data_IF_181350961178
#
_entry.id   IF_181350961178
#
_cell.length_a   1.000
_cell.length_b   1.000
_cell.length_c   1.000
_cell.angle_alpha   90.00
_cell.angle_beta   90.00
_cell.angle_gamma   90.00
#
_symmetry.space_group_name_H-M   'P 1'
#
loop_
_entity.id
_entity.type
_entity.pdbx_description
1 polymer ?
#
# COMPACT_ATOMS: atom_id res chain seq x y z
N UNK A 1 -75.01 47.20 23.25
CA UNK A 1 -74.91 46.76 21.82
C UNK A 1 -74.14 45.62 21.85
N UNK A 2 -75.44 44.60 20.79
CA UNK A 2 -75.07 42.87 20.86
C UNK A 2 -74.05 42.42 20.58
N UNK A 3 -73.01 41.60 20.87
CA UNK A 3 -71.71 41.31 20.73
C UNK A 3 -71.95 40.88 19.50
N UNK A 4 -70.51 40.75 18.81
CA UNK A 4 -70.44 40.35 17.13
C UNK A 4 -70.48 38.66 17.49
N UNK A 5 -70.97 37.86 16.16
CA UNK A 5 -70.38 36.37 16.49
C UNK A 5 -68.92 36.41 16.59
N UNK A 6 -67.98 36.78 15.92
CA UNK A 6 -66.68 36.54 16.38
C UNK A 6 -66.18 37.07 17.71
N UNK A 7 -66.86 38.19 18.03
CA UNK A 7 -66.31 38.61 19.13
C UNK A 7 -66.98 37.52 20.30
N UNK A 8 -68.38 36.72 20.34
CA UNK A 8 -68.27 36.03 21.12
C UNK A 8 -67.75 34.55 21.06
N UNK A 9 -67.36 33.97 20.19
CA UNK A 9 -66.19 33.29 19.51
C UNK A 9 -65.01 33.46 20.32
N UNK A 10 -64.28 34.98 20.11
CA UNK A 10 -63.04 35.12 20.65
C UNK A 10 -63.31 34.94 22.31
N UNK A 11 -64.08 35.22 23.00
CA UNK A 11 -64.45 34.97 24.62
C UNK A 11 -65.00 33.56 24.70
N UNK A 12 -65.39 33.06 24.08
CA UNK A 12 -65.63 31.17 24.09
C UNK A 12 -64.11 30.66 24.08
N UNK A 13 -63.19 30.91 23.40
CA UNK A 13 -61.92 30.45 23.05
C UNK A 13 -61.02 31.01 24.21
N UNK A 14 -61.19 32.15 24.50
CA UNK A 14 -60.15 32.44 25.94
C UNK A 14 -60.49 32.15 27.36
N UNK A 15 -61.74 31.95 27.84
CA UNK A 15 -62.63 30.94 28.38
C UNK A 15 -62.18 29.56 28.60
N UNK A 16 -62.04 29.04 27.32
CA UNK A 16 -61.54 27.23 27.06
C UNK A 16 -60.54 27.47 27.48
N UNK A 17 -59.32 28.53 26.70
CA UNK A 17 -57.97 28.33 27.09
C UNK A 17 -57.45 28.97 28.56
N UNK A 18 -58.12 29.48 29.76
CA UNK A 18 -58.26 29.83 30.92
C UNK A 18 -58.36 28.37 31.57
N UNK A 19 -59.35 27.52 31.63
CA UNK A 19 -59.46 26.40 31.80
C UNK A 19 -58.59 25.01 31.95
N UNK A 20 -57.35 24.79 32.24
CA UNK A 20 -56.56 23.96 31.79
C UNK A 20 -57.24 22.28 31.32
N UNK A 21 -58.49 21.94 31.97
CA UNK A 21 -58.47 20.87 31.47
C UNK A 21 -59.35 20.65 30.52
N UNK A 22 -60.33 21.53 30.16
CA UNK A 22 -61.29 21.91 28.80
C UNK A 22 -60.05 22.25 27.59
N UNK A 23 -59.11 23.13 28.33
CA UNK A 23 -57.87 22.98 26.85
C UNK A 23 -57.21 22.20 26.61
N UNK A 24 -56.74 20.34 27.53
CA UNK A 24 -56.20 19.42 27.10
C UNK A 24 -57.10 18.62 26.34
N UNK A 25 -57.88 19.10 26.64
CA UNK A 25 -59.48 18.01 25.83
C UNK A 25 -59.74 18.52 24.27
N UNK A 26 -59.41 19.59 24.39
CA UNK A 26 -59.57 20.63 22.90
C UNK A 26 -57.92 20.06 22.41
N UNK A 27 -56.87 20.34 22.78
CA UNK A 27 -55.75 19.39 21.95
C UNK A 27 -55.76 18.20 21.85
N UNK A 28 -56.12 17.27 22.39
CA UNK A 28 -56.39 15.90 22.29
C UNK A 28 -57.28 15.51 21.36
N UNK A 29 -59.00 16.75 21.64
CA UNK A 29 -59.43 16.38 20.10
C UNK A 29 -58.73 16.47 18.91
N UNK A 30 -57.95 17.66 19.02
CA UNK A 30 -57.52 18.74 17.88
C UNK A 30 -56.88 17.55 16.93
N UNK A 31 -55.77 16.67 17.88
CA UNK A 31 -54.43 15.91 17.38
C UNK A 31 -55.69 14.16 16.68
N UNK A 32 -55.97 14.27 17.61
CA UNK A 32 -57.33 13.24 16.94
C UNK A 32 -57.94 13.14 15.93
N UNK A 33 -58.41 14.74 15.45
CA UNK A 33 -59.07 15.56 14.44
C UNK A 33 -57.91 14.72 13.25
N UNK A 34 -56.41 15.88 13.91
CA UNK A 34 -55.68 15.43 12.71
C UNK A 34 -55.35 14.02 12.23
N UNK A 35 -55.20 13.07 12.95
CA UNK A 35 -54.63 11.70 12.73
C UNK A 35 -56.20 11.52 11.86
N UNK A 36 -57.45 11.54 12.29
CA UNK A 36 -58.71 11.20 11.69
C UNK A 36 -58.52 11.71 9.77
N UNK A 37 -58.11 12.79 9.43
CA UNK A 37 -58.03 14.03 8.60
C UNK A 37 -56.72 13.03 7.76
N UNK A 38 -55.79 12.91 8.62
CA UNK A 38 -54.93 12.11 7.38
C UNK A 38 -54.82 10.90 7.09
N UNK A 39 -55.40 10.06 7.51
CA UNK A 39 -56.17 8.45 7.58
C UNK A 39 -57.37 8.74 6.48
N UNK A 40 -57.96 9.51 6.10
CA UNK A 40 -59.00 10.20 5.28
C UNK A 40 -58.34 10.74 4.06
N UNK A 41 -56.92 10.89 4.31
CA UNK A 41 -56.35 11.58 2.97
C UNK A 41 -56.63 12.55 3.10
N UNK A 42 -57.18 13.69 3.90
CA UNK A 42 -57.58 15.22 3.66
C UNK A 42 -56.69 16.38 3.83
N UNK A 43 -55.39 15.80 4.58
CA UNK A 43 -53.93 16.47 4.79
C UNK A 43 -52.83 14.85 4.68
N UNK A 44 -52.13 15.78 3.33
CA UNK A 44 -51.41 14.94 3.00
C UNK A 44 -49.45 15.30 3.88
N UNK A 45 -48.88 14.36 4.36
CA UNK A 45 -47.79 14.26 4.45
C UNK A 45 -46.90 15.31 3.35
N UNK A 46 -45.27 15.70 4.08
CA UNK A 46 -45.37 16.86 3.06
C UNK A 46 -44.19 15.38 2.47
N UNK A 47 -43.69 14.47 2.57
CA UNK A 47 -43.19 13.35 1.75
C UNK A 47 -44.09 12.76 0.60
N UNK A 48 -45.55 12.99 0.87
CA UNK A 48 -46.76 12.34 0.22
C UNK A 48 -47.06 13.72 -0.90
N UNK A 49 -46.63 15.00 -0.87
CA UNK A 49 -47.08 15.86 -1.42
C UNK A 49 -45.86 15.68 -2.94
N UNK A 50 -46.66 16.32 -4.18
CA UNK A 50 -45.75 16.82 -5.08
C UNK A 50 -44.72 17.41 -5.24
N UNK A 51 -43.83 17.92 -5.97
CA UNK A 51 -42.64 19.16 -6.04
C UNK A 51 -43.42 20.41 -6.18
N UNK A 52 -44.32 20.19 -7.12
CA UNK A 52 -45.38 21.80 -7.21
C UNK A 52 -45.92 21.98 -6.17
N UNK A 53 -46.34 21.16 -5.24
CA UNK A 53 -47.29 21.15 -4.38
C UNK A 53 -46.82 21.83 -3.13
N UNK A 54 -45.62 21.35 -2.63
CA UNK A 54 -44.16 21.72 -1.91
C UNK A 54 -44.06 22.99 -2.39
N UNK A 55 -44.27 23.60 -3.46
CA UNK A 55 -43.72 24.68 -3.71
C UNK A 55 -44.47 26.08 -3.41
N UNK A 56 -45.86 25.55 -3.67
CA UNK A 56 -47.22 26.42 -3.30
C UNK A 56 -47.20 26.44 -1.56
N UNK A 57 -47.09 25.14 -1.03
CA UNK A 57 -46.99 25.29 0.30
C UNK A 57 -45.79 26.39 0.76
N UNK A 58 -44.66 26.27 0.61
CA UNK A 58 -43.52 27.23 1.08
C UNK A 58 -44.20 28.79 0.60
N UNK A 59 -44.22 28.96 -0.94
CA UNK A 59 -44.89 30.16 -1.23
C UNK A 59 -46.09 30.88 0.06
N UNK A 60 -47.25 30.00 -0.31
CA UNK A 60 -48.32 30.48 1.35
C UNK A 60 -47.52 30.81 2.45
N UNK A 61 -46.69 29.47 3.06
CA UNK A 61 -46.04 29.91 4.37
C UNK A 61 -45.21 30.99 4.40
N UNK A 62 -44.54 31.40 3.48
CA UNK A 62 -43.70 32.82 3.29
C UNK A 62 -44.61 34.07 3.37
N UNK A 63 -45.32 33.90 2.55
CA UNK A 63 -46.67 35.01 2.83
C UNK A 63 -47.24 35.02 3.92
N UNK A 64 -47.41 33.96 4.16
CA UNK A 64 -48.29 34.22 5.79
C UNK A 64 -47.40 34.55 7.05
N UNK A 65 -45.79 34.22 6.72
CA UNK A 65 -44.75 34.97 7.84
C UNK A 65 -44.62 36.13 6.94
N UNK A 66 -44.87 36.75 6.32
CA UNK A 66 -44.80 37.99 5.78
C UNK A 66 -46.03 39.02 6.29
N UNK A 67 -47.33 38.27 5.96
CA UNK A 67 -48.25 39.08 6.97
C UNK A 67 -47.72 39.17 8.45
N UNK A 68 -47.67 38.35 9.11
CA UNK A 68 -47.65 38.30 10.35
C UNK A 68 -46.47 38.99 10.74
N UNK A 69 -45.59 39.32 10.38
CA UNK A 69 -44.17 39.88 10.18
C UNK A 69 -44.50 41.47 10.38
N UNK A 70 -45.56 42.00 9.46
CA UNK A 70 -46.20 42.66 8.81
C UNK A 70 -46.77 43.40 9.86
N UNK A 71 -48.16 42.50 10.47
CA UNK A 71 -48.70 42.91 11.71
C UNK A 71 -47.92 43.18 12.82
N UNK A 72 -46.85 42.02 13.19
CA UNK A 72 -45.85 42.31 14.48
C UNK A 72 -45.36 44.02 14.66
N UNK A 73 -44.65 43.91 13.08
CA UNK A 73 -44.16 45.64 12.98
C UNK A 73 -44.89 46.87 13.41
N UNK A 74 -45.81 46.60 12.95
CA UNK A 74 -47.41 47.52 12.98
C UNK A 74 -47.30 48.17 14.17
N UNK A 75 -48.02 46.79 14.87
CA UNK A 75 -47.92 46.70 16.51
C UNK A 75 -47.09 47.22 17.05
N UNK A 76 -45.93 46.65 17.28
CA UNK A 76 -44.52 47.04 17.54
C UNK A 76 -44.35 48.91 17.24
N UNK A 77 -44.63 49.34 15.91
CA UNK A 77 -44.73 50.70 15.43
C UNK A 77 -45.88 51.52 16.14
N UNK A 78 -46.92 51.20 16.42
CA UNK A 78 -48.18 51.93 16.92
C UNK A 78 -48.26 51.96 18.30
N UNK A 79 -47.02 50.29 19.30
CA UNK A 79 -46.70 51.04 20.90
C UNK A 79 -45.64 51.83 20.84
N UNK A 80 -44.68 51.54 19.89
CA UNK A 80 -43.13 52.74 19.89
C UNK A 80 -43.50 54.04 19.81
N UNK A 81 -44.83 54.20 18.97
CA UNK A 81 -45.37 55.80 18.58
C UNK A 81 -45.92 56.76 19.75
N UNK A 82 -46.60 55.71 20.53
CA UNK A 82 -47.38 56.17 22.27
C UNK A 82 -46.33 56.53 22.90
N UNK A 83 -45.38 56.10 23.38
CA UNK A 83 -44.42 56.18 24.03
C UNK A 83 -42.56 55.89 24.48
N UNK A 84 -42.05 56.01 22.95
CA UNK A 84 -40.78 55.51 23.38
C UNK A 84 -40.01 56.88 22.41
N UNK A 85 -39.01 57.56 23.07
CA UNK A 85 -38.44 58.99 22.79
C UNK A 85 -37.42 58.06 21.65
N UNK A 86 -37.20 59.53 20.69
CA UNK A 86 -36.03 58.74 19.44
C UNK A 86 -34.80 58.40 19.88
N UNK A 87 -34.67 57.27 19.99
CA UNK A 87 -33.06 56.75 20.29
C UNK A 87 -32.16 57.89 20.39
N UNK A 88 -31.59 57.67 21.07
CA UNK A 88 -30.02 58.70 22.05
C UNK A 88 -29.15 58.67 21.12
N UNK A 89 -28.21 59.77 20.58
CA UNK A 89 -26.73 59.55 19.78
C UNK A 89 -26.08 58.27 20.65
N UNK A 90 -26.33 58.87 21.70
CA UNK A 90 -25.44 57.31 22.80
C UNK A 90 -25.65 55.75 23.06
N UNK A 91 -27.00 55.89 22.60
CA UNK A 91 -27.51 54.58 22.67
C UNK A 91 -27.21 53.50 21.29
N UNK A 92 -27.41 54.59 19.95
CA UNK A 92 -26.93 54.42 18.15
C UNK A 92 -25.43 54.01 18.38
N UNK A 93 -24.76 54.71 18.99
CA UNK A 93 -23.14 54.77 19.55
C UNK A 93 -22.91 53.00 20.13
N UNK A 94 -23.28 52.89 21.26
CA UNK A 94 -23.26 51.49 21.92
C UNK A 94 -23.58 50.48 21.11
N UNK A 95 -24.57 50.50 20.27
CA UNK A 95 -25.04 49.52 19.22
C UNK A 95 -24.09 49.00 18.22
N UNK A 96 -23.45 50.39 17.39
CA UNK A 96 -22.51 50.13 16.85
C UNK A 96 -21.45 49.44 17.13
N UNK A 97 -20.69 49.35 18.48
CA UNK A 97 -19.65 49.23 19.16
C UNK A 97 -20.03 47.96 19.47
N UNK A 98 -21.15 47.10 20.01
CA UNK A 98 -21.28 46.04 20.42
C UNK A 98 -21.69 45.48 18.98
N UNK A 99 -22.22 45.47 18.08
CA UNK A 99 -22.11 44.74 16.67
C UNK A 99 -21.11 44.50 15.89
N UNK A 100 -20.14 45.67 16.00
CA UNK A 100 -18.78 45.66 15.51
C UNK A 100 -18.03 44.51 16.22
N UNK A 101 -17.98 44.82 18.06
CA UNK A 101 -17.48 43.73 18.16
C UNK A 101 -17.87 42.30 18.15
N UNK A 102 -19.19 42.07 17.69
CA UNK A 102 -19.55 40.70 17.45
C UNK A 102 -19.48 40.45 16.37
N UNK A 103 -19.37 41.03 15.34
CA UNK A 103 -18.63 40.87 14.07
C UNK A 103 -17.21 40.72 14.13
N UNK A 104 -16.31 41.16 15.00
CA UNK A 104 -14.99 40.78 14.83
C UNK A 104 -14.98 39.45 15.96
N UNK A 105 -15.53 38.86 17.10
CA UNK A 105 -15.85 37.90 17.01
C UNK A 105 -16.34 36.73 16.00
N UNK A 106 -17.07 36.93 15.22
CA UNK A 106 -17.59 35.84 14.30
C UNK A 106 -16.65 35.57 13.23
N UNK A 107 -15.65 36.90 12.92
CA UNK A 107 -14.64 36.82 11.86
C UNK A 107 -13.55 35.92 12.73
N UNK A 108 -12.90 36.35 13.43
CA UNK A 108 -12.29 35.64 14.21
C UNK A 108 -12.42 34.16 14.51
N UNK A 109 -13.44 33.94 14.54
CA UNK A 109 -13.68 32.28 15.00
C UNK A 109 -13.75 31.27 13.83
N UNK A 110 -14.16 32.56 12.57
CA UNK A 110 -14.70 31.93 11.00
C UNK A 110 -12.93 31.46 10.97
N UNK A 111 -12.18 32.27 11.05
CA UNK A 111 -10.65 32.04 10.53
C UNK A 111 -9.76 30.99 11.46
N UNK A 112 -10.13 30.76 12.96
CA UNK A 112 -9.61 29.75 13.71
C UNK A 112 -10.34 28.20 13.22
N UNK A 113 -11.95 28.24 12.86
CA UNK A 113 -12.17 27.39 12.39
C UNK A 113 -11.29 26.71 10.94
N UNK A 114 -11.55 27.61 9.70
CA UNK A 114 -10.52 27.52 9.10
C UNK A 114 -9.14 26.64 9.00
N UNK A 115 -8.80 27.87 9.97
CA UNK A 115 -7.13 26.82 10.21
C UNK A 115 -7.19 25.26 10.66
N UNK A 116 -8.46 25.30 11.42
CA UNK A 116 -8.06 24.17 12.37
C UNK A 116 -8.96 23.35 11.31
N UNK A 117 -9.72 23.42 10.41
CA UNK A 117 -10.55 22.43 9.30
C UNK A 117 -8.93 22.18 8.03
N UNK A 118 -7.95 22.90 8.14
CA UNK A 118 -6.99 23.10 7.52
C UNK A 118 -5.65 21.89 7.65
N UNK A 119 -5.65 22.24 9.02
CA UNK A 119 -5.14 20.79 10.08
C UNK A 119 -5.48 19.78 10.14
N UNK A 120 -6.78 19.40 10.21
CA UNK A 120 -7.82 18.39 10.08
C UNK A 120 -7.59 17.64 8.51
N UNK A 121 -7.45 18.55 7.42
CA UNK A 121 -7.31 17.23 6.21
C UNK A 121 -5.89 17.25 5.85
N UNK A 122 -4.85 18.25 6.56
CA UNK A 122 -3.77 17.45 7.03
C UNK A 122 -3.17 16.48 7.54
N UNK A 123 -4.20 16.08 8.56
CA UNK A 123 -3.35 15.12 9.55
C UNK A 123 -4.29 13.82 8.67
N UNK A 124 -5.79 13.94 8.02
CA UNK A 124 -6.50 12.95 6.91
C UNK A 124 -5.34 12.95 5.94
N UNK A 125 -4.70 13.71 5.32
CA UNK A 125 -3.68 13.31 3.95
C UNK A 125 -2.62 12.31 4.55
N UNK A 126 -2.20 12.84 5.65
CA UNK A 126 -1.04 12.36 6.29
C UNK A 126 -1.39 10.81 6.99
N UNK A 127 -2.78 10.57 7.71
CA UNK A 127 -3.07 9.54 7.83
C UNK A 127 -3.32 8.14 6.58
N UNK A 128 -4.18 8.64 5.77
CA UNK A 128 -4.20 8.16 4.15
C UNK A 128 -3.17 7.54 3.63
N UNK A 129 -2.02 8.41 3.66
CA UNK A 129 -0.71 8.41 2.63
C UNK A 129 0.00 7.35 3.75
N UNK A 130 -0.19 7.15 5.02
CA UNK A 130 0.40 6.07 6.18
C UNK A 130 -0.07 4.85 5.97
N UNK A 131 -1.34 5.20 6.09
CA UNK A 131 -2.73 3.90 5.56
C UNK A 131 -2.16 2.87 4.45
N UNK A 132 -1.65 4.02 3.26
CA UNK A 132 -1.58 3.52 2.21
C UNK A 132 -0.38 2.56 2.00
N UNK A 133 1.03 3.03 2.40
CA UNK A 133 2.24 2.75 2.96
C UNK A 133 2.07 1.31 3.34
N UNK A 134 1.51 1.46 4.63
CA UNK A 134 1.14 -0.06 5.23
C UNK A 134 0.31 -1.27 4.55
N UNK A 135 -0.41 -0.74 3.21
CA UNK A 135 -1.20 -1.77 2.55
C UNK A 135 -0.04 -2.17 1.57
N UNK A 136 0.71 -1.13 0.96
CA UNK A 136 2.06 -1.75 0.26
C UNK A 136 2.67 -2.14 0.94
N UNK A 137 3.09 -2.66 1.86
CA UNK A 137 4.36 -3.62 2.52
C UNK A 137 3.85 -4.53 2.15
N UNK A 138 4.04 -5.14 0.60
CA UNK A 138 4.62 -6.29 0.10
C UNK A 138 5.44 -6.52 1.18
N UNK A 139 5.63 -8.04 1.57
CA UNK A 139 6.67 -8.34 2.42
C UNK A 139 7.79 -8.60 0.99
N UNK A 140 9.63 -7.54 1.47
CA UNK A 140 10.35 -7.49 0.27
C UNK A 140 10.79 -8.80 0.60
N UNK A 141 11.58 -9.47 -0.48
CA UNK A 141 12.37 -9.89 -0.17
C UNK A 141 13.45 -10.66 0.58
N UNK A 142 14.09 -9.93 0.69
CA UNK A 142 15.18 -9.69 2.09
C UNK A 142 13.78 -9.84 3.21
N UNK A 143 13.40 -8.93 3.33
CA UNK A 143 12.31 -8.95 4.91
C UNK A 143 12.04 -10.23 5.17
N UNK A 144 11.52 -11.53 4.25
CA UNK A 144 10.79 -12.56 3.93
C UNK A 144 12.02 -13.16 4.30
N UNK A 145 13.50 -13.47 3.89
CA UNK A 145 14.10 -14.20 3.84
C UNK A 145 14.82 -13.74 5.19
N UNK A 146 14.88 -12.86 5.76
CA UNK A 146 14.89 -12.62 7.00
C UNK A 146 14.23 -13.00 8.04
N UNK A 147 13.18 -13.14 8.45
CA UNK A 147 11.48 -13.68 8.43
C UNK A 147 12.29 -15.73 8.89
N UNK A 148 12.49 -16.08 7.13
CA UNK A 148 12.59 -17.54 7.55
C UNK A 148 14.04 -17.48 8.54
N UNK A 149 14.94 -16.91 8.16
CA UNK A 149 16.42 -16.83 8.67
C UNK A 149 16.56 -17.40 10.11
N UNK A 150 15.42 -15.94 10.99
CA UNK A 150 15.37 -15.89 12.31
C UNK A 150 14.55 -16.93 12.93
N UNK A 151 13.72 -17.88 11.97
CA UNK A 151 12.44 -19.20 12.44
C UNK A 151 13.82 -20.19 12.27
N UNK A 152 14.85 -20.17 11.30
CA UNK A 152 15.94 -20.94 11.32
C UNK A 152 16.49 -21.74 12.46
N UNK A 153 17.09 -23.02 13.13
CA UNK A 153 17.71 -23.37 13.60
C UNK A 153 19.52 -22.56 13.37
N UNK A 154 20.08 -22.12 14.97
CA UNK A 154 21.21 -21.85 15.22
C UNK A 154 22.49 -22.31 13.82
N UNK A 155 22.08 -23.30 14.33
CA UNK A 155 23.14 -24.44 12.88
C UNK A 155 23.28 -24.06 11.45
N UNK A 156 21.91 -24.09 11.52
CA UNK A 156 21.42 -23.39 9.70
C UNK A 156 22.14 -21.96 9.65
N UNK A 157 21.73 -21.13 10.24
CA UNK A 157 22.13 -19.38 10.24
C UNK A 157 23.75 -19.55 10.03
N UNK A 158 24.48 -20.48 10.80
CA UNK A 158 25.85 -19.86 11.74
C UNK A 158 26.63 -20.77 10.19
N UNK A 159 25.83 -22.04 9.35
CA UNK A 159 26.25 -23.02 7.84
C UNK A 159 25.82 -21.61 6.91
N UNK A 160 24.66 -21.52 7.09
CA UNK A 160 24.84 -20.20 5.94
C UNK A 160 25.54 -18.87 5.83
N UNK A 161 25.69 -18.44 7.27
CA UNK A 161 26.98 -17.05 7.57
C UNK A 161 28.40 -17.77 6.70
N UNK A 162 28.64 -18.89 6.99
CA UNK A 162 30.35 -19.41 6.64
C UNK A 162 30.36 -19.65 5.57
N UNK A 163 28.84 -19.92 3.99
CA UNK A 163 28.63 -20.37 2.62
C UNK A 163 28.99 -18.71 2.14
N UNK A 164 28.46 -17.97 2.89
CA UNK A 164 28.48 -16.63 2.50
C UNK A 164 30.04 -15.75 2.77
N UNK A 165 29.95 -15.62 3.78
CA UNK A 165 31.77 -15.63 3.50
C UNK A 165 32.58 -16.03 3.12
N UNK A 166 32.96 -17.33 2.80
CA UNK A 166 33.68 -17.98 2.09
C UNK A 166 33.03 -17.37 0.91
N UNK A 167 32.11 -17.40 -0.14
CA UNK A 167 31.64 -16.80 -1.18
C UNK A 167 32.08 -15.96 -1.67
N UNK A 168 32.26 -14.95 -0.47
CA UNK A 168 32.68 -13.59 -0.43
C UNK A 168 34.02 -13.55 -0.83
N UNK A 169 34.59 -14.32 -0.10
CA UNK A 169 36.48 -14.10 0.18
C UNK A 169 36.71 -14.80 -1.66
N UNK A 170 36.42 -16.22 -1.52
CA UNK A 170 36.44 -16.26 -2.82
C UNK A 170 36.06 -15.85 -4.31
N UNK A 171 34.80 -14.94 -4.34
CA UNK A 171 34.90 -13.99 -5.17
C UNK A 171 36.06 -12.05 -4.73
N UNK A 172 36.20 -12.01 -3.82
CA UNK A 172 37.47 -11.21 -3.47
C UNK A 172 39.10 -12.01 -4.46
N UNK A 173 39.02 -12.92 -3.83
CA UNK A 173 40.42 -13.42 -4.30
C UNK A 173 40.65 -13.72 -5.41
N UNK A 174 38.91 -13.92 -6.45
CA UNK A 174 39.50 -13.63 -8.15
C UNK A 174 39.26 -12.63 -8.79
N UNK A 175 38.39 -11.66 -8.05
CA UNK A 175 38.56 -9.91 -8.35
C UNK A 175 39.97 -9.44 -8.31
N UNK A 176 40.83 -9.88 -7.11
CA UNK A 176 41.87 -9.37 -7.32
C UNK A 176 42.92 -9.66 -7.52
N UNK A 177 42.77 -11.19 -8.40
CA UNK A 177 43.98 -12.04 -9.05
C UNK A 177 44.14 -11.16 -9.99
N UNK A 178 45.23 -11.42 -10.42
CA UNK A 178 45.72 -10.33 -11.43
C UNK A 178 46.19 -11.41 -12.71
N UNK A 179 46.06 -13.01 -12.82
CA UNK A 179 46.63 -13.43 -13.64
C UNK A 179 45.70 -13.77 -13.98
N UNK A 180 45.17 -14.02 -15.43
CA UNK A 180 44.10 -14.87 -16.18
C UNK A 180 44.23 -15.93 -16.01
N UNK A 181 45.18 -17.19 -15.60
CA UNK A 181 45.59 -18.50 -15.18
C UNK A 181 45.14 -18.42 -13.71
N UNK A 182 45.32 -17.47 -12.57
CA UNK A 182 44.73 -17.99 -11.43
C UNK A 182 43.08 -17.70 -11.44
N UNK A 183 43.15 -16.65 -12.27
CA UNK A 183 41.06 -16.32 -12.32
C UNK A 183 40.76 -17.56 -12.94
N UNK A 184 41.35 -18.64 -13.97
CA UNK A 184 41.12 -19.64 -14.56
C UNK A 184 40.97 -20.94 -13.32
N UNK A 185 41.86 -20.94 -12.48
CA UNK A 185 41.60 -21.95 -11.68
C UNK A 185 41.32 -21.58 -10.36
N UNK A 186 40.78 -20.64 -9.93
CA UNK A 186 39.68 -20.50 -9.29
C UNK A 186 38.13 -20.64 -9.37
N UNK A 187 38.03 -20.21 -10.83
CA UNK A 187 36.81 -20.54 -11.35
C UNK A 187 36.62 -22.60 -11.69
N UNK A 188 37.83 -22.87 -12.07
CA UNK A 188 37.66 -24.60 -12.03
C UNK A 188 37.70 -25.53 -10.57
N UNK A 189 38.29 -24.23 -9.56
CA UNK A 189 37.98 -24.96 -8.16
C UNK A 189 36.17 -24.86 -7.72
N UNK A 190 36.12 -23.55 -8.15
CA UNK A 190 34.15 -23.18 -7.72
C UNK A 190 33.51 -23.96 -8.36
N UNK A 191 33.73 -23.99 -9.80
CA UNK A 191 33.13 -24.21 -10.66
C UNK A 191 32.57 -26.28 -11.01
N UNK A 192 33.58 -26.87 -10.73
CA UNK A 192 33.23 -28.37 -10.76
C UNK A 192 31.87 -29.00 -11.40
N UNK A 193 31.07 -29.42 -10.30
CA UNK A 193 29.67 -29.80 -10.86
C UNK A 193 28.50 -28.48 -10.82
N UNK A 194 28.84 -27.60 -10.12
CA UNK A 194 28.02 -26.59 -9.36
C UNK A 194 28.26 -25.08 -10.60
N UNK A 195 28.35 -25.23 -12.02
CA UNK A 195 29.00 -24.00 -13.03
C UNK A 195 28.00 -23.20 -12.19
N UNK A 196 26.33 -23.32 -12.66
CA UNK A 196 25.37 -22.27 -12.76
C UNK A 196 25.09 -21.66 -11.14
N UNK A 197 25.54 -21.86 -10.13
CA UNK A 197 26.18 -21.55 -8.74
C UNK A 197 27.09 -20.77 -8.91
N UNK A 198 28.33 -20.84 -8.85
CA UNK A 198 29.68 -20.85 -8.91
C UNK A 198 29.44 -19.53 -10.21
N UNK A 199 29.08 -19.42 -10.89
CA UNK A 199 28.83 -18.50 -12.09
C UNK A 199 28.02 -17.22 -11.63
N UNK A 200 26.76 -17.37 -10.89
CA UNK A 200 25.69 -16.38 -9.89
C UNK A 200 27.02 -15.87 -8.73
N UNK A 201 27.46 -16.62 -8.25
CA UNK A 201 28.45 -15.99 -6.90
C UNK A 201 29.60 -15.52 -7.11
N UNK A 202 30.33 -15.63 -8.49
CA UNK A 202 31.63 -15.30 -8.22
C UNK A 202 31.36 -13.98 -9.59
N UNK A 203 30.45 -13.82 -10.36
CA UNK A 203 30.31 -13.40 -11.36
C UNK A 203 30.81 -13.43 -13.05
N UNK A 204 31.48 -14.68 -12.68
CA UNK A 204 32.38 -14.59 -14.51
C UNK A 204 31.79 -15.17 -15.37
N UNK A 205 31.81 -14.34 -16.24
CA UNK A 205 31.36 -14.09 -17.77
C UNK A 205 31.23 -15.27 -18.63
N UNK A 206 30.46 -15.75 -18.84
CA UNK A 206 29.73 -16.83 -19.90
C UNK A 206 30.51 -16.88 -21.06
N UNK A 207 31.28 -15.68 -21.58
CA UNK A 207 31.75 -15.83 -22.22
C UNK A 207 32.96 -16.85 -22.40
N UNK A 208 34.11 -16.60 -21.12
CA UNK A 208 35.04 -16.96 -20.88
C UNK A 208 34.86 -18.26 -20.83
N UNK A 209 34.17 -19.14 -20.52
CA UNK A 209 33.66 -20.98 -20.69
C UNK A 209 33.83 -20.90 -21.92
N UNK A 210 33.49 -19.83 -23.20
CA UNK A 210 33.39 -20.59 -24.76
C UNK A 210 34.66 -20.32 -25.56
N UNK A 211 35.93 -19.56 -24.51
CA UNK A 211 36.76 -19.67 -25.39
C UNK A 211 38.02 -20.50 -25.65
N UNK A 212 37.94 -21.19 -24.73
CA UNK A 212 38.54 -22.34 -24.77
C UNK A 212 37.86 -23.47 -25.72
N UNK A 213 38.51 -23.71 -26.85
CA UNK A 213 38.35 -24.81 -27.84
C UNK A 213 38.67 -25.96 -27.62
N UNK A 214 39.47 -26.33 -26.32
CA UNK A 214 39.12 -27.77 -25.50
C UNK A 214 38.81 -27.43 -24.40
N UNK A 215 38.01 -28.29 -24.17
CA UNK A 215 37.37 -28.92 -22.60
C UNK A 215 37.43 -27.94 -21.31
N UNK A 216 36.50 -27.27 -21.65
CA UNK A 216 36.06 -26.02 -20.56
C UNK A 216 37.17 -25.91 -19.21
N UNK A 217 38.19 -26.38 -18.88
CA UNK A 217 39.03 -26.65 -17.73
C UNK A 217 39.95 -27.73 -17.81
N UNK A 218 40.45 -27.72 -18.93
CA UNK A 218 41.56 -28.14 -19.28
C UNK A 218 43.26 -27.38 -18.89
N UNK A 219 43.37 -27.10 -17.77
CA UNK A 219 44.55 -26.97 -17.30
C UNK A 219 45.39 -28.02 -16.59
N UNK A 220 46.22 -28.67 -17.53
CA UNK A 220 46.95 -29.72 -17.37
C UNK A 220 48.15 -29.19 -16.65
N UNK A 221 48.55 -29.74 -15.61
CA UNK A 221 49.89 -28.93 -15.41
C UNK A 221 51.25 -30.14 -16.46
N UNK A 222 51.97 -28.74 -16.94
CA UNK A 222 52.85 -29.35 -17.73
C UNK A 222 53.31 -30.26 -17.02
N UNK A 223 53.18 -31.50 -17.23
CA UNK A 223 54.34 -32.90 -16.68
C UNK A 223 55.28 -32.50 -17.21
N UNK A 224 56.71 -32.47 -16.43
CA UNK A 224 58.06 -32.73 -17.05
C UNK A 224 57.85 -33.88 -17.46
N UNK A 225 57.29 -34.17 -18.70
CA UNK A 225 57.79 -35.01 -19.31
C UNK A 225 59.36 -35.37 -19.81
N UNK A 226 59.87 -36.13 -18.53
CA UNK A 226 61.93 -35.37 -18.75
C UNK A 226 62.19 -36.55 -20.06
N UNK A 227 61.58 -37.28 -20.43
CA UNK A 227 61.81 -37.51 -21.94
C UNK A 227 60.73 -37.45 -23.20
N UNK A 228 61.77 -37.02 -24.07
CA UNK A 228 60.75 -36.43 -25.31
C UNK A 228 59.91 -37.25 -26.12
N UNK A 229 59.25 -37.04 -26.61
CA UNK A 229 58.04 -38.02 -27.67
C UNK A 229 58.68 -39.01 -28.79
N UNK A 230 59.74 -38.09 -29.05
CA UNK A 230 60.71 -38.54 -29.69
C UNK A 230 61.49 -40.31 -29.56
N UNK A 231 61.88 -40.00 -27.68
CA UNK A 231 62.35 -40.97 -27.46
C UNK A 231 61.32 -42.18 -27.31
N UNK A 232 60.17 -42.20 -26.96
CA UNK A 232 59.12 -42.67 -26.45
C UNK A 232 58.87 -43.56 -28.11
N UNK A 233 58.64 -42.85 -28.40
CA UNK A 233 58.50 -43.42 -30.59
C UNK A 233 59.87 -44.31 -30.41
N UNK A 234 60.51 -44.07 -30.72
CA UNK A 234 61.93 -44.51 -31.21
C UNK A 234 62.31 -46.37 -29.89
N UNK A 235 62.15 -45.73 -28.65
CA UNK A 235 61.92 -47.17 -27.99
C UNK A 235 60.49 -48.14 -28.64
N UNK A 236 59.48 -47.47 -28.55
CA UNK A 236 58.30 -48.27 -29.22
C UNK A 236 58.45 -49.12 -30.49
N UNK A 237 59.06 -48.49 -31.52
CA UNK A 237 59.75 -48.63 -32.78
C UNK A 237 60.58 -49.83 -32.56
N UNK A 238 61.85 -49.79 -31.65
CA UNK A 238 62.73 -50.47 -31.43
C UNK A 238 62.11 -51.92 -30.38
N UNK A 239 61.01 -51.53 -30.16
CA UNK A 239 60.73 -53.17 -29.39
C UNK A 239 59.32 -53.58 -30.26
N UNK A 240 59.26 -52.94 -31.65
CA UNK A 240 57.88 -53.34 -32.53
C UNK A 240 58.72 -54.10 -33.66
N UNK A 241 60.37 -53.62 -34.04
CA UNK A 241 60.85 -53.92 -34.71
C UNK A 241 60.91 -55.79 -34.37
N UNK A 242 60.61 -56.94 -35.32
CA UNK A 242 60.60 -58.33 -35.44
C UNK A 242 61.65 -59.15 -35.13
N UNK A 243 63.04 -58.51 -35.11
CA UNK A 243 63.74 -59.29 -34.42
C UNK A 243 63.89 -59.16 -33.45
N UNK A 244 63.78 -58.15 -32.82
CA UNK A 244 63.74 -57.95 -30.82
C UNK A 244 62.22 -58.41 -30.30
N UNK A 245 61.06 -58.46 -31.26
CA UNK A 245 60.22 -58.91 -30.53
C UNK A 245 59.78 -60.57 -30.57
N UNK A 246 61.29 -61.30 -31.28
CA UNK A 246 61.29 -62.42 -31.43
C UNK A 246 62.05 -63.04 -30.42
N UNK A 247 62.95 -62.04 -29.69
CA UNK A 247 63.95 -62.87 -28.82
C UNK A 247 63.83 -62.96 -27.63
N UNK A 248 62.69 -62.53 -27.09
CA UNK A 248 62.45 -62.68 -26.11
C UNK A 248 61.32 -63.30 -25.40
N UNK A 249 60.39 -64.42 -26.59
CA UNK A 249 59.26 -65.01 -26.59
C UNK A 249 59.89 -67.18 -25.68
N UNK A 250 59.48 -66.80 -24.28
CA UNK A 250 59.30 -67.97 -24.05
C UNK A 250 57.78 -67.78 -24.31
N UNK A 251 57.22 -69.20 -24.60
CA UNK A 251 56.07 -70.24 -24.62
C UNK A 251 54.42 -68.96 -23.66
N UNK A 252 55.07 -69.04 -22.21
CA UNK A 252 54.19 -68.06 -21.38
C UNK A 252 53.76 -66.88 -21.45
N UNK A 253 54.42 -66.39 -22.82
CA UNK A 253 54.44 -64.84 -22.45
C UNK A 253 54.19 -64.37 -24.08
N UNK A 254 53.40 -65.51 -25.18
CA UNK A 254 52.51 -65.13 -25.63
C UNK A 254 50.71 -65.00 -25.56
N UNK A 255 49.86 -64.24 -26.77
CA UNK A 255 48.30 -64.54 -26.25
C UNK A 255 47.98 -64.80 -27.53
N UNK A 256 47.24 -65.46 -28.41
CA UNK A 256 46.51 -65.12 -29.62
C UNK A 256 45.16 -64.66 -29.86
N UNK A 257 45.28 -63.67 -30.20
CA UNK A 257 44.25 -62.69 -30.71
C UNK A 257 44.06 -62.92 -32.46
N UNK A 258 42.68 -63.36 -32.72
CA UNK A 258 42.14 -62.83 -34.36
C UNK A 258 43.41 -63.55 -34.75
N UNK A 259 43.98 -64.71 -34.35
CA UNK A 259 44.40 -65.66 -35.47
C UNK A 259 45.62 -65.85 -35.13
N UNK A 260 46.41 -64.30 -34.44
CA UNK A 260 47.59 -64.14 -34.78
C UNK A 260 47.82 -63.47 -33.72
N UNK A 261 49.31 -64.70 -32.96
CA UNK A 261 49.92 -64.97 -31.44
C UNK A 261 50.69 -62.91 -31.79
N UNK A 262 50.20 -62.50 -30.48
CA UNK A 262 50.98 -61.57 -29.90
C UNK A 262 51.23 -61.47 -28.40
N UNK A 263 52.31 -60.12 -28.10
CA UNK A 263 53.05 -60.81 -26.64
C UNK A 263 51.78 -60.45 -25.92
N UNK A 264 51.89 -60.80 -24.53
CA UNK A 264 50.93 -60.34 -23.29
C UNK A 264 51.70 -58.62 -22.90
N UNK A 265 50.86 -58.09 -23.98
CA UNK A 265 51.72 -56.71 -22.88
C UNK A 265 51.08 -56.44 -21.46
N UNK A 266 51.90 -56.52 -20.36
CA UNK A 266 51.03 -55.72 -19.16
C UNK A 266 50.74 -54.48 -19.00
N UNK A 267 49.81 -53.86 -18.51
CA UNK A 267 49.05 -52.53 -18.72
C UNK A 267 50.05 -52.06 -17.88
N UNK A 268 50.37 -50.61 -18.27
CA UNK A 268 51.20 -49.85 -16.83
C UNK A 268 50.15 -49.18 -15.78
#
# INVERSE_FOLDING_TARGET
>A
MPLTAAEKQRRYRARRDQDQERREQYILWEKEKYKRDREQGKKKSIEECNEAEKVLRRRRWRADQAKTSAARKATAAAVNSLYTPPESPEQRRVGRKRSKQHQKKITSLLLRLEKELKRERKHKEKFKKRCQRLKKQQISPRSKINRELRSSPIVVRKRLLFHAALTNDLRARYQNATGEKERQLIAKICAGGLRKFAEAALGFSKKRWRMSGKEPLAFQRKGNARTGETIKTCVREYFERDDVSRLTTGKKQTKTKSKLKKQKTIPP
#
